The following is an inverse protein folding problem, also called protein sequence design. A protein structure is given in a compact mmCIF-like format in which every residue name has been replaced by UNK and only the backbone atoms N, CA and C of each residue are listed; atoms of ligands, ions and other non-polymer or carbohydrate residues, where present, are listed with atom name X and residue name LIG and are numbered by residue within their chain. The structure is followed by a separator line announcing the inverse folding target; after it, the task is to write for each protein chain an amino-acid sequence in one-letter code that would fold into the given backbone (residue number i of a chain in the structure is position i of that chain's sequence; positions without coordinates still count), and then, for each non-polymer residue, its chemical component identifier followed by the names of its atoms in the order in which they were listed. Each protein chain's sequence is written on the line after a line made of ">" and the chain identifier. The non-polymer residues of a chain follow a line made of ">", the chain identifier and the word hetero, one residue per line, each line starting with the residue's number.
data_IF_363605213560
#
_entry.id   IF_363605213560
#
_cell.length_a   1.000
_cell.length_b   1.000
_cell.length_c   1.000
_cell.angle_alpha   90.00
_cell.angle_beta   90.00
_cell.angle_gamma   90.00
#
_symmetry.space_group_name_H-M   'P 1'
#
loop_
_entity.id
_entity.type
_entity.pdbx_description
1 polymer ?
#
# COMPACT_ATOMS: atom_id res chain seq x y z
N UNK A 1 10.11 -31.74 -1.49
CA UNK A 1 9.02 -32.19 0.13
C UNK A 1 8.89 -31.10 0.34
N UNK A 2 7.55 -30.72 1.35
CA UNK A 2 7.10 -29.82 2.52
C UNK A 2 6.60 -31.08 3.43
N UNK A 3 6.93 -30.12 4.66
CA UNK A 3 6.69 -30.95 5.71
C UNK A 3 5.79 -29.12 6.34
N UNK A 4 4.49 -29.65 7.52
CA UNK A 4 4.59 -28.81 8.53
C UNK A 4 4.69 -29.31 9.96
N UNK A 5 5.81 -28.90 10.82
CA UNK A 5 6.49 -29.51 11.80
C UNK A 5 6.43 -28.11 12.76
N UNK A 6 6.03 -28.89 13.83
CA UNK A 6 6.33 -28.07 15.22
C UNK A 6 5.72 -26.02 14.52
N UNK A 7 5.22 -26.25 13.83
CA UNK A 7 4.39 -24.34 13.34
C UNK A 7 5.57 -23.90 12.63
N UNK A 8 6.22 -24.40 11.87
CA UNK A 8 7.44 -24.52 10.80
C UNK A 8 6.92 -24.68 9.56
N UNK A 9 7.11 -24.30 8.34
CA UNK A 9 7.16 -25.49 7.24
C UNK A 9 8.48 -25.48 6.59
N UNK A 10 8.57 -26.64 6.82
CA UNK A 10 10.21 -27.51 6.41
C UNK A 10 10.15 -27.71 4.67
N UNK A 11 10.65 -27.23 4.26
CA UNK A 11 10.97 -27.22 2.54
C UNK A 11 12.12 -27.68 2.10
N UNK A 12 12.54 -28.61 1.34
CA UNK A 12 13.27 -29.31 0.99
C UNK A 12 13.55 -29.68 -0.98
N UNK A 13 14.53 -29.52 -1.32
CA UNK A 13 14.42 -30.05 -2.74
C UNK A 13 15.30 -31.45 -2.83
N UNK A 14 14.37 -32.67 -3.70
CA UNK A 14 15.06 -33.37 -4.00
C UNK A 14 16.36 -33.91 -4.32
N UNK A 15 17.24 -34.66 -3.32
CA UNK A 15 18.52 -35.12 -2.80
C UNK A 15 19.52 -33.84 -2.76
N UNK A 16 18.84 -32.87 -2.03
CA UNK A 16 19.41 -31.28 -1.55
C UNK A 16 19.83 -30.51 -2.57
N UNK A 17 19.63 -30.90 -3.83
CA UNK A 17 19.86 -30.31 -4.91
C UNK A 17 19.28 -29.08 -5.45
N UNK A 18 19.58 -28.02 -6.65
CA UNK A 18 18.96 -26.95 -6.61
C UNK A 18 17.42 -27.37 -7.47
N UNK A 19 16.92 -26.29 -6.98
CA UNK A 19 15.40 -26.53 -7.58
C UNK A 19 15.00 -26.87 -9.10
N UNK A 20 14.05 -27.25 -9.79
CA UNK A 20 14.11 -27.87 -11.53
C UNK A 20 12.53 -26.64 -11.00
N UNK A 21 13.53 -25.79 -12.90
CA UNK A 21 12.00 -25.08 -13.31
C UNK A 21 10.55 -25.67 -13.65
N UNK A 22 10.35 -25.45 -13.73
CA UNK A 22 8.67 -25.84 -14.37
C UNK A 22 7.44 -24.35 -14.67
N UNK A 23 6.38 -25.02 -14.79
CA UNK A 23 5.07 -23.94 -15.11
C UNK A 23 4.42 -23.94 -13.66
N UNK A 24 3.89 -22.78 -13.30
CA UNK A 24 2.93 -22.79 -12.32
C UNK A 24 1.89 -21.28 -12.55
N UNK A 25 0.84 -21.72 -12.12
CA UNK A 25 -0.78 -20.65 -12.53
C UNK A 25 -0.80 -20.28 -10.44
N UNK A 26 -0.64 -19.13 -10.19
CA UNK A 26 -1.35 -18.74 -8.98
C UNK A 26 -3.13 -18.42 -9.27
N UNK A 27 -3.64 -19.01 -8.02
CA UNK A 27 -5.13 -18.60 -8.05
C UNK A 27 -5.35 -17.34 -8.06
N UNK A 28 -4.45 -16.65 -7.46
CA UNK A 28 -4.89 -14.87 -7.84
C UNK A 28 -3.67 -14.26 -7.46
N UNK A 29 -3.63 -12.96 -8.25
CA UNK A 29 -2.61 -12.46 -8.75
C UNK A 29 -1.56 -11.69 -6.81
N UNK A 30 0.01 -12.44 -6.51
CA UNK A 30 -0.34 -12.14 -5.52
C UNK A 30 1.47 -11.65 -5.32
N UNK A 31 1.66 -10.63 -4.95
CA UNK A 31 3.10 -9.71 -4.85
C UNK A 31 3.87 -10.42 -4.41
N UNK A 32 3.74 -11.05 -2.84
CA UNK A 32 4.73 -11.82 -2.40
C UNK A 32 4.65 -13.02 -2.85
N UNK A 33 3.77 -13.93 -3.40
CA UNK A 33 4.49 -15.22 -4.13
C UNK A 33 5.16 -15.07 -5.57
N UNK A 34 4.55 -13.95 -6.05
CA UNK A 34 5.30 -13.51 -7.12
C UNK A 34 6.88 -13.24 -6.90
N UNK A 35 7.47 -12.05 -6.28
CA UNK A 35 8.33 -12.14 -5.97
C UNK A 35 9.38 -13.47 -5.22
N UNK A 36 8.41 -14.26 -4.40
CA UNK A 36 9.14 -15.72 -3.97
C UNK A 36 9.70 -16.53 -5.16
N UNK A 37 8.88 -16.51 -5.77
CA UNK A 37 9.07 -17.28 -7.11
C UNK A 37 9.60 -16.97 -8.12
N UNK A 38 9.82 -15.32 -8.40
CA UNK A 38 10.98 -15.23 -9.15
C UNK A 38 12.16 -15.60 -8.96
N UNK A 39 12.19 -14.74 -7.31
CA UNK A 39 13.93 -15.04 -6.72
C UNK A 39 14.44 -16.39 -6.57
N UNK A 40 13.57 -17.37 -6.49
CA UNK A 40 13.88 -19.05 -6.23
C UNK A 40 14.20 -19.24 -7.55
N UNK A 41 13.43 -19.48 -8.69
CA UNK A 41 14.15 -19.71 -10.49
C UNK A 41 14.41 -19.31 -10.57
N UNK A 42 15.14 -17.78 -10.75
CA UNK A 42 16.69 -17.35 -10.73
C UNK A 42 17.61 -18.64 -10.57
N UNK A 43 18.15 -19.44 -9.86
CA UNK A 43 18.85 -19.96 -9.93
C UNK A 43 18.09 -21.60 -9.81
N UNK A 44 16.96 -21.76 -10.07
CA UNK A 44 16.88 -23.23 -10.80
C UNK A 44 17.16 -23.97 -12.06
N UNK A 45 17.62 -25.42 -12.39
CA UNK A 45 17.98 -25.93 -13.67
C UNK A 45 16.84 -25.77 -14.51
N UNK A 46 16.93 -24.82 -15.60
CA UNK A 46 16.05 -24.95 -17.05
C UNK A 46 15.04 -23.78 -16.74
N UNK A 47 14.07 -24.01 -17.64
CA UNK A 47 12.79 -22.85 -17.57
C UNK A 47 12.25 -22.90 -16.52
N UNK A 48 11.57 -21.56 -15.95
CA UNK A 48 10.13 -21.90 -15.02
C UNK A 48 9.46 -20.55 -15.87
N UNK A 49 8.32 -21.11 -15.51
CA UNK A 49 6.91 -20.13 -15.95
C UNK A 49 5.86 -19.68 -14.77
N UNK A 50 5.82 -18.31 -14.35
CA UNK A 50 4.62 -17.83 -13.79
C UNK A 50 3.83 -17.47 -14.79
N UNK A 51 2.51 -17.78 -14.07
CA UNK A 51 1.56 -17.16 -15.12
C UNK A 51 0.00 -16.85 -13.90
N UNK A 52 -0.43 -15.72 -13.91
CA UNK A 52 -1.38 -14.86 -13.14
C UNK A 52 -0.02 -14.70 -12.25
N UNK A 53 1.22 -13.62 -12.53
CA UNK A 53 1.81 -13.20 -11.61
C UNK A 53 1.43 -11.40 -11.27
N UNK A 54 1.61 -11.19 -10.18
CA UNK A 54 1.53 -9.76 -9.38
C UNK A 54 2.03 -8.73 -10.75
N UNK A 55 1.58 -7.55 -11.20
CA UNK A 55 2.14 -6.95 -12.11
C UNK A 55 3.09 -5.51 -11.54
N UNK A 56 2.54 -4.99 -10.00
CA UNK A 56 2.84 -4.05 -10.16
C UNK A 56 4.38 -3.67 -10.04
N UNK A 57 4.55 -2.20 -9.86
CA UNK A 57 6.10 -1.62 -10.00
C UNK A 57 7.02 -2.54 -9.14
N UNK A 58 6.94 -3.06 -8.19
CA UNK A 58 7.71 -3.59 -7.36
C UNK A 58 8.18 -4.82 -7.83
N UNK A 59 7.27 -5.24 -8.00
CA UNK A 59 7.63 -6.21 -9.27
C UNK A 59 9.02 -6.50 -10.33
N UNK A 60 8.21 -5.15 -11.22
CA UNK A 60 9.34 -4.36 -12.40
C UNK A 60 10.44 -4.40 -11.56
N UNK A 61 10.87 -4.00 -10.29
CA UNK A 61 11.64 -3.37 -9.59
C UNK A 61 13.09 -4.80 -9.16
N UNK A 62 12.12 -5.93 -8.35
CA UNK A 62 12.38 -6.78 -8.47
C UNK A 62 13.32 -7.14 -9.30
N UNK A 63 12.77 -7.47 -10.48
CA UNK A 63 13.22 -8.22 -11.89
C UNK A 63 14.47 -7.40 -12.35
N UNK A 64 14.06 -5.75 -12.37
CA UNK A 64 15.40 -5.35 -12.76
C UNK A 64 16.82 -5.58 -12.20
N UNK A 65 16.19 -5.54 -10.78
CA UNK A 65 17.62 -5.36 -9.49
C UNK A 65 18.06 -7.05 -10.16
N UNK A 66 17.40 -8.11 -10.35
CA UNK A 66 17.63 -9.74 -10.39
C UNK A 66 18.25 -9.63 -12.17
N UNK A 67 17.79 -8.87 -12.83
CA UNK A 67 18.84 -8.61 -14.27
C UNK A 67 19.91 -7.87 -14.19
N UNK A 68 20.15 -7.14 -13.38
CA UNK A 68 21.66 -6.28 -13.37
C UNK A 68 22.72 -7.46 -12.26
N UNK A 69 22.00 -8.50 -11.19
CA UNK A 69 22.95 -9.58 -10.79
C UNK A 69 23.20 -10.34 -11.75
N UNK A 70 22.22 -10.98 -13.36
CA UNK A 70 22.80 -11.83 -14.01
C UNK A 70 21.95 -12.36 -14.12
N UNK A 71 20.22 -12.46 -13.67
CA UNK A 71 19.28 -13.54 -14.12
C UNK A 71 18.54 -13.32 -15.54
N UNK A 72 18.05 -14.02 -15.54
CA UNK A 72 17.57 -14.44 -17.20
C UNK A 72 15.71 -14.10 -17.67
N UNK A 73 15.38 -13.29 -17.37
CA UNK A 73 14.30 -12.80 -16.88
C UNK A 73 13.16 -12.06 -17.72
N UNK A 74 11.97 -12.13 -18.12
CA UNK A 74 11.13 -11.81 -18.69
C UNK A 74 9.69 -11.51 -18.70
N UNK A 75 8.89 -10.57 -18.81
CA UNK A 75 7.44 -10.56 -18.67
C UNK A 75 7.23 -9.81 -17.27
N UNK A 76 8.39 -9.28 -17.44
CA UNK A 76 7.86 -8.43 -16.07
C UNK A 76 6.73 -7.37 -16.02
N UNK A 77 5.78 -6.87 -15.75
CA UNK A 77 4.87 -6.10 -15.29
C UNK A 77 3.71 -6.40 -16.78
N UNK A 78 3.57 -7.93 -16.81
CA UNK A 78 2.31 -8.73 -17.31
C UNK A 78 2.13 -9.92 -15.91
N UNK A 79 1.23 -10.37 -16.74
CA UNK A 79 0.81 -11.30 -15.67
C UNK A 79 1.32 -12.86 -15.89
N UNK A 80 2.28 -12.58 -16.96
CA UNK A 80 3.21 -13.95 -17.55
C UNK A 80 4.82 -13.35 -17.39
N UNK A 81 5.68 -14.32 -16.19
CA UNK A 81 6.55 -14.08 -16.21
C UNK A 81 7.81 -15.17 -16.50
N UNK A 82 8.81 -15.37 -17.16
CA UNK A 82 9.57 -16.10 -17.88
C UNK A 82 10.62 -16.12 -17.16
N UNK A 83 11.36 -17.28 -16.74
CA UNK A 83 13.00 -16.79 -16.18
C UNK A 83 13.56 -18.57 -16.72
N UNK A 84 14.55 -18.27 -17.31
CA UNK A 84 15.63 -19.32 -17.41
C UNK A 84 16.73 -19.35 -16.31
N UNK A 85 16.70 -20.46 -15.19
CA UNK A 85 17.20 -19.82 -14.24
C UNK A 85 19.12 -20.23 -14.75
N UNK A 86 19.90 -19.15 -13.95
CA UNK A 86 21.23 -19.04 -13.91
C UNK A 86 22.26 -19.88 -13.26
N UNK A 87 23.40 -20.30 -13.03
CA UNK A 87 24.62 -21.02 -11.91
C UNK A 87 24.62 -20.31 -11.36
N UNK A 88 24.80 -18.56 -11.70
CA UNK A 88 24.86 -17.85 -10.31
C UNK A 88 24.53 -16.61 -10.34
N UNK A 89 24.34 -15.91 -9.49
CA UNK A 89 24.07 -14.76 -9.67
C UNK A 89 25.20 -13.51 -9.17
N UNK A 90 25.19 -12.30 -9.32
CA UNK A 90 26.35 -11.58 -9.32
C UNK A 90 26.10 -10.78 -8.31
N UNK A 91 27.07 -9.74 -7.65
CA UNK A 91 26.74 -8.41 -7.09
C UNK A 91 26.46 -7.12 -8.41
N UNK A 92 24.83 -6.59 -7.48
CA UNK A 92 24.39 -5.44 -8.03
C UNK A 92 24.64 -3.81 -7.18
N UNK A 93 24.96 -2.84 -8.15
CA UNK A 93 24.29 -1.57 -7.02
C UNK A 93 23.17 -1.29 -8.06
N UNK A 94 21.80 -1.47 -7.11
CA UNK A 94 20.50 -1.35 -7.58
C UNK A 94 20.04 -0.15 -6.19
N UNK A 95 19.20 0.76 -7.25
CA UNK A 95 18.36 1.63 -6.28
C UNK A 95 16.93 1.96 -6.57
N UNK A 96 16.22 0.86 -5.43
CA UNK A 96 15.09 0.57 -4.68
C UNK A 96 14.17 1.51 -5.45
N UNK A 97 13.22 1.19 -6.08
CA UNK A 97 11.58 2.53 -6.57
C UNK A 97 11.01 2.47 -5.10
N UNK A 98 10.61 4.07 -5.01
CA UNK A 98 9.99 5.16 -3.91
C UNK A 98 8.79 3.78 -3.49
N UNK A 99 8.16 3.58 -2.43
CA UNK A 99 7.16 3.13 -1.67
C UNK A 99 5.96 4.05 -2.02
N UNK A 100 5.36 3.53 -3.20
CA UNK A 100 3.97 4.42 -3.63
C UNK A 100 2.77 4.24 -2.19
N UNK A 101 2.77 3.65 -1.56
CA UNK A 101 2.00 3.44 -0.42
C UNK A 101 2.44 4.32 0.12
N UNK A 102 3.39 4.85 0.90
CA UNK A 102 3.85 5.48 1.58
C UNK A 102 3.62 6.93 0.94
N UNK A 103 4.07 7.22 -0.20
CA UNK A 103 3.59 8.24 -1.19
C UNK A 103 1.93 8.47 -1.33
N UNK A 104 1.44 7.32 -1.61
CA UNK A 104 -0.16 7.56 -1.42
C UNK A 104 -0.77 8.12 0.11
N UNK A 105 -0.04 7.38 0.99
CA UNK A 105 -0.85 8.10 2.39
C UNK A 105 -0.33 9.37 2.49
N UNK A 106 1.00 10.40 2.17
CA UNK A 106 1.54 11.41 2.38
C UNK A 106 0.64 12.46 1.52
N UNK A 107 0.72 11.72 0.22
CA UNK A 107 -0.85 12.44 -0.63
C UNK A 107 -2.12 13.10 0.43
N UNK A 108 -2.70 12.13 0.86
CA UNK A 108 -3.82 12.43 1.79
C UNK A 108 -3.45 13.17 2.71
N UNK A 109 -2.36 13.49 3.67
CA UNK A 109 -2.13 14.40 4.74
C UNK A 109 -2.64 15.97 4.18
N UNK A 110 -2.30 16.62 3.17
CA UNK A 110 -2.82 18.15 3.01
C UNK A 110 -4.37 17.74 2.37
N UNK A 111 -4.95 16.98 2.16
CA UNK A 111 -6.19 16.62 1.77
C UNK A 111 -6.78 16.56 3.22
N UNK A 112 -6.27 15.77 4.14
CA UNK A 112 -7.37 15.70 5.63
C UNK A 112 -7.76 17.19 5.83
N UNK A 113 -6.14 17.68 6.30
CA UNK A 113 -6.22 18.88 7.22
C UNK A 113 -6.05 19.98 6.65
N UNK A 114 -6.21 20.36 5.00
CA UNK A 114 -6.12 21.21 4.19
C UNK A 114 -4.64 22.05 4.18
N UNK A 115 -4.67 22.20 3.63
CA UNK A 115 -3.22 22.79 2.57
C UNK A 115 -2.50 22.34 1.77
N UNK A 116 -1.39 22.21 1.52
CA UNK A 116 -0.78 21.76 0.14
C UNK A 116 0.54 21.43 0.51
N UNK A 117 1.30 20.20 -0.17
CA UNK A 117 2.15 19.84 -0.25
C UNK A 117 3.01 19.08 -1.38
N UNK A 118 4.70 19.41 -1.05
CA UNK A 118 5.41 18.75 -2.63
C UNK A 118 6.14 17.20 -2.00
N UNK A 119 5.41 16.30 -2.59
CA UNK A 119 6.17 14.76 -2.75
C UNK A 119 7.56 14.83 -3.72
N UNK A 120 8.35 15.05 -2.97
CA UNK A 120 9.70 14.98 -3.51
C UNK A 120 10.13 13.51 -4.06
N UNK A 121 10.13 13.67 -5.56
CA UNK A 121 10.46 12.21 -5.79
C UNK A 121 9.00 11.30 -6.53
N UNK A 122 7.89 12.18 -6.25
CA UNK A 122 6.60 11.35 -6.36
C UNK A 122 6.76 11.19 -7.72
N UNK A 123 5.49 10.04 -7.96
CA UNK A 123 5.68 9.70 -9.56
C UNK A 123 3.90 9.09 -9.33
N UNK A 124 2.93 9.79 -10.34
CA UNK A 124 1.37 9.09 -10.40
C UNK A 124 1.53 8.27 -11.08
N UNK A 125 2.52 8.03 -12.13
CA UNK A 125 2.17 6.88 -12.63
C UNK A 125 2.34 5.34 -11.92
N UNK A 126 2.45 5.61 -10.87
CA UNK A 126 2.54 4.58 -9.70
C UNK A 126 1.47 3.93 -9.09
N UNK A 127 0.27 5.05 -8.87
CA UNK A 127 -0.57 5.20 -8.04
C UNK A 127 -2.16 5.86 -9.31
N UNK A 128 -1.92 5.47 -10.57
CA UNK A 128 -3.13 6.25 -11.27
C UNK A 128 -4.35 6.02 -11.01
N UNK A 129 -4.91 4.68 -10.73
CA UNK A 129 -6.30 4.15 -9.92
C UNK A 129 -6.37 5.40 -8.74
N UNK A 130 -5.49 5.58 -7.88
CA UNK A 130 -5.79 6.58 -6.59
C UNK A 130 -5.70 7.60 -6.68
N UNK A 131 -4.97 7.99 -7.73
CA UNK A 131 -4.68 9.49 -8.20
C UNK A 131 -6.13 9.91 -8.97
N UNK A 132 -6.53 9.31 -9.43
CA UNK A 132 -8.29 9.28 -10.26
C UNK A 132 -9.45 9.64 -9.21
N UNK A 133 -9.23 8.84 -8.44
CA UNK A 133 -10.28 9.19 -7.26
C UNK A 133 -10.05 10.23 -6.28
N UNK A 134 -8.68 10.62 -6.04
CA UNK A 134 -8.71 11.83 -5.38
C UNK A 134 -8.59 13.06 -6.07
N UNK A 135 -8.66 12.67 -7.80
CA UNK A 135 -9.13 13.67 -8.22
C UNK A 135 -10.87 13.93 -8.92
N UNK A 136 -11.16 13.18 -8.76
CA UNK A 136 -12.64 12.63 -8.33
C UNK A 136 -13.00 13.57 -7.03
N UNK A 137 -12.40 13.07 -6.42
CA UNK A 137 -13.00 13.94 -4.68
C UNK A 137 -12.69 15.73 -4.45
N UNK A 138 -12.06 15.91 -5.83
CA UNK A 138 -11.52 17.23 -5.74
C UNK A 138 -10.50 17.71 -5.24
N UNK A 139 -10.02 16.55 -5.43
CA UNK A 139 -8.03 17.19 -4.91
C UNK A 139 -7.49 17.28 -6.55
N UNK A 140 -6.62 18.30 -6.44
CA UNK A 140 -5.11 19.13 -7.14
C UNK A 140 -4.12 18.16 -7.11
N UNK A 141 -3.70 17.69 -7.70
CA UNK A 141 -2.01 16.61 -8.29
C UNK A 141 -1.95 17.32 -9.65
N UNK A 142 -0.20 17.84 -9.32
CA UNK A 142 0.31 18.05 -10.25
C UNK A 142 1.64 18.38 -10.28
N UNK A 143 2.51 17.62 -11.34
CA UNK A 143 3.56 17.46 -11.76
C UNK A 143 4.17 18.52 -11.50
N UNK A 144 5.37 18.73 -10.77
CA UNK A 144 7.05 20.00 -10.13
C UNK A 144 7.96 19.13 -10.95
N UNK A 145 8.99 19.87 -11.18
CA UNK A 145 10.82 19.95 -11.46
C UNK A 145 10.87 18.38 -10.30
N UNK A 146 10.29 18.57 -9.37
CA UNK A 146 10.99 17.69 -8.14
C UNK A 146 10.17 16.16 -7.73
N UNK A 147 9.08 16.21 -8.16
CA UNK A 147 8.02 15.13 -7.95
C UNK A 147 6.66 15.83 -8.11
N UNK A 148 5.66 15.03 -7.17
CA UNK A 148 3.78 15.85 -7.05
C UNK A 148 3.87 16.90 -6.41
N UNK A 149 2.78 18.17 -6.37
CA UNK A 149 2.06 18.97 -6.05
C UNK A 149 0.67 18.68 -5.27
N UNK A 150 0.14 18.14 -4.22
CA UNK A 150 -0.59 17.98 -3.78
C UNK A 150 -1.55 18.94 -3.25
N UNK A 151 -2.57 19.44 -3.40
CA UNK A 151 -3.29 20.49 -3.40
C UNK A 151 -5.13 19.95 -2.82
N UNK A 152 -5.41 20.48 -1.56
CA UNK A 152 -7.17 20.45 -1.18
C UNK A 152 -7.70 21.84 -2.43
N UNK A 153 -8.21 21.54 -3.05
CA UNK A 153 -8.55 22.63 -4.15
C UNK A 153 -10.01 23.22 -3.37
N UNK A 154 -11.01 22.19 -2.92
CA UNK A 154 -12.09 22.93 -2.53
C UNK A 154 -12.02 22.97 -0.83
N UNK A 155 -13.37 23.79 -0.15
CA UNK A 155 -13.17 23.85 1.64
C UNK A 155 -14.03 22.52 1.93
N UNK A 156 -14.84 21.49 1.11
CA UNK A 156 -15.29 20.34 1.30
C UNK A 156 -14.49 19.40 0.10
N UNK A 157 -14.47 18.37 0.66
CA UNK A 157 -14.36 17.47 -0.16
C UNK A 157 -15.31 16.63 -0.71
N UNK A 158 -15.87 15.80 -1.83
CA UNK A 158 -16.44 14.89 -2.29
C UNK A 158 -16.41 13.91 -1.82
N UNK A 159 -17.55 13.34 -1.25
CA UNK A 159 -17.81 11.66 -1.37
C UNK A 159 -17.25 10.95 -2.80
N UNK A 160 -16.37 9.75 -2.48
CA UNK A 160 -16.40 8.98 -3.95
C UNK A 160 -16.36 7.14 -3.21
N UNK A 161 -17.50 6.42 -4.77
CA UNK A 161 -16.85 5.08 -4.51
C UNK A 161 -15.45 4.67 -4.51
N UNK A 162 -14.91 4.00 -3.66
CA UNK A 162 -13.71 2.97 -4.26
C UNK A 162 -13.94 1.54 -4.15
N UNK A 163 -13.30 0.68 -4.89
CA UNK A 163 -13.64 -0.58 -4.85
C UNK A 163 -11.48 -0.84 -5.20
N UNK A 164 -11.30 -1.62 -4.26
CA UNK A 164 -10.33 -2.31 -4.13
C UNK A 164 -9.71 -3.28 -5.43
N UNK A 165 -8.76 -3.72 -6.34
CA UNK A 165 -8.35 -4.34 -7.13
C UNK A 165 -6.72 -4.90 -7.26
N UNK A 166 -6.16 -5.88 -8.31
CA UNK A 166 -5.15 -6.53 -8.38
C UNK A 166 -4.36 -4.79 -8.89
N UNK A 167 -3.27 -4.66 -9.01
CA UNK A 167 -2.65 -3.69 -9.73
C UNK A 167 -3.27 -3.42 -11.32
N UNK A 168 -3.27 -2.57 -12.19
CA UNK A 168 -3.37 -1.44 -11.87
C UNK A 168 -4.43 -0.82 -11.00
N UNK A 169 -5.32 -1.46 -10.12
CA UNK A 169 -6.49 -1.15 -9.84
C UNK A 169 -6.52 -0.18 -8.43
N UNK A 170 -7.08 0.07 -7.85
CA UNK A 170 -6.98 0.65 -6.63
C UNK A 170 -6.54 -0.04 -5.36
N UNK A 171 -5.30 -0.02 -5.04
CA UNK A 171 -4.43 -0.69 -3.78
C UNK A 171 -5.36 -0.97 -2.62
N UNK A 172 -5.23 -2.00 -1.95
CA UNK A 172 -5.95 -2.66 -0.63
C UNK A 172 -5.22 -1.89 0.36
N UNK A 173 -3.64 -1.68 0.19
CA UNK A 173 -2.89 -1.12 1.11
C UNK A 173 -3.26 0.65 1.59
N UNK A 174 -4.11 1.17 0.26
CA UNK A 174 -4.65 2.75 0.60
C UNK A 174 -6.18 2.49 0.91
N UNK A 175 -6.77 1.60 1.15
CA UNK A 175 -7.87 1.75 1.24
C UNK A 175 -8.57 2.52 2.52
N UNK A 176 -7.78 1.93 3.92
CA UNK A 176 -7.97 2.63 5.51
C UNK A 176 -7.62 3.68 5.28
N UNK A 177 -6.58 4.65 4.70
CA UNK A 177 -6.06 6.09 4.54
C UNK A 177 -7.39 6.78 3.68
N UNK A 178 -7.84 6.37 2.98
CA UNK A 178 -8.84 6.33 2.22
C UNK A 178 -10.19 6.77 2.98
N UNK A 179 -10.67 6.05 3.32
CA UNK A 179 -11.62 5.58 4.38
C UNK A 179 -11.76 6.89 5.57
N UNK A 180 -10.70 6.83 5.61
CA UNK A 180 -10.28 8.38 6.82
C UNK A 180 -9.97 9.72 6.22
N UNK A 181 -10.01 9.66 5.26
CA UNK A 181 -10.79 10.84 4.27
C UNK A 181 -12.52 11.07 3.83
N UNK A 182 -12.06 9.89 3.58
CA UNK A 182 -14.23 10.16 3.32
C UNK A 182 -15.03 10.20 4.36
N UNK A 183 -14.33 9.99 5.32
CA UNK A 183 -15.21 10.18 7.04
C UNK A 183 -15.49 11.86 7.35
N UNK A 184 -14.15 12.69 6.08
CA UNK A 184 -14.67 13.91 6.39
C UNK A 184 -15.12 14.84 4.98
N UNK A 185 -15.72 13.43 4.17
CA UNK A 185 -16.59 14.29 3.19
C UNK A 185 -17.69 14.64 2.93
N UNK A 186 -17.94 15.30 1.67
CA UNK A 186 -19.47 15.60 1.68
C UNK A 186 -20.22 14.66 1.45
N UNK A 187 -21.22 13.84 1.60
CA UNK A 187 -21.94 12.87 0.95
C UNK A 187 -21.83 11.62 1.68
N UNK A 188 -21.96 10.45 0.91
CA UNK A 188 -21.47 9.15 1.21
C UNK A 188 -20.64 8.59 0.35
N UNK A 189 -19.76 7.66 0.83
CA UNK A 189 -19.33 7.00 -0.29
C UNK A 189 -19.64 5.75 1.07
N UNK A 190 -19.08 4.40 -0.65
CA UNK A 190 -18.91 3.41 -0.25
C UNK A 190 -17.91 2.33 -0.88
N UNK A 191 -16.92 1.94 0.10
CA UNK A 191 -15.91 1.53 0.08
C UNK A 191 -15.65 -0.38 0.03
N UNK A 192 -15.61 -0.45 -1.26
CA UNK A 192 -15.11 -2.49 -1.49
C UNK A 192 -13.77 -2.80 -1.40
N UNK A 193 -13.81 -3.99 -0.06
CA UNK A 193 -12.71 -4.24 0.05
C UNK A 193 -13.05 -5.35 -0.77
N UNK A 194 -11.95 -5.97 -2.13
CA UNK A 194 -12.00 -7.02 -2.81
C UNK A 194 -11.10 -7.65 -2.92
N UNK A 195 -10.03 -7.58 -2.26
CA UNK A 195 -8.53 -8.39 -1.98
C UNK A 195 -8.26 -9.19 -0.67
N UNK A 196 -8.59 -8.16 0.39
CA UNK A 196 -8.38 -8.64 1.68
C UNK A 196 -9.65 -9.06 2.52
N UNK A 197 -9.97 -10.22 2.79
CA UNK A 197 -10.58 -11.02 3.84
C UNK A 197 -10.91 -9.67 5.47
N UNK A 198 -11.84 -9.39 6.17
CA UNK A 198 -11.64 -8.30 7.32
C UNK A 198 -10.96 -7.24 7.34
N UNK A 199 -10.29 -6.96 6.41
CA UNK A 199 -9.78 -5.68 6.52
C UNK A 199 -10.39 -4.59 6.90
N UNK A 200 -11.17 -4.03 7.88
CA UNK A 200 -11.89 -3.07 8.43
C UNK A 200 -11.54 -3.15 9.91
N UNK A 201 -10.80 -3.32 10.34
CA UNK A 201 -10.49 -3.46 11.65
C UNK A 201 -10.14 -2.03 12.61
N UNK A 202 -9.83 -1.15 11.35
CA UNK A 202 -9.85 0.88 11.39
C UNK A 202 -11.08 1.29 11.75
N UNK A 203 -12.34 0.64 10.88
CA UNK A 203 -13.62 1.83 11.24
C UNK A 203 -14.51 1.81 12.90
N UNK A 204 -13.83 0.72 12.99
CA UNK A 204 -14.36 0.91 15.08
C UNK A 204 -13.51 2.08 15.75
N UNK A 205 -12.88 1.76 15.31
CA UNK A 205 -11.67 3.12 15.78
C UNK A 205 -11.60 4.49 15.07
N UNK A 206 -12.05 4.49 14.04
CA UNK A 206 -12.75 5.79 13.09
C UNK A 206 -14.04 6.14 14.19
N UNK A 207 -15.15 5.39 14.19
CA UNK A 207 -16.39 5.35 14.84
C UNK A 207 -16.15 6.04 16.04
N UNK A 208 -15.16 5.90 16.82
CA UNK A 208 -14.47 6.64 18.09
C UNK A 208 -14.32 7.93 17.97
N UNK A 209 -14.08 8.39 16.94
CA UNK A 209 -13.29 9.34 16.61
C UNK A 209 -14.65 10.02 15.66
N UNK A 210 -15.67 9.78 15.90
CA UNK A 210 -17.18 10.36 15.61
C UNK A 210 -17.14 10.24 14.21
N UNK A 211 -16.80 9.03 13.44
CA UNK A 211 -17.01 9.17 12.13
C UNK A 211 -18.55 7.94 11.91
N UNK A 212 -18.99 7.80 10.73
CA UNK A 212 -20.62 7.14 10.55
C UNK A 212 -19.85 6.40 10.22
N UNK A 213 -20.02 5.09 10.20
CA UNK A 213 -19.51 3.99 9.06
C UNK A 213 -20.20 2.93 9.84
N UNK A 214 -20.75 2.19 8.45
CA UNK A 214 -21.44 1.08 8.71
C UNK A 214 -20.87 -0.33 7.91
N UNK A 215 -20.33 -1.31 8.04
CA UNK A 215 -19.85 -2.05 7.83
C UNK A 215 -20.58 -3.39 7.42
N UNK A 216 -20.29 -3.76 6.52
CA UNK A 216 -21.09 -5.45 6.06
C UNK A 216 -20.55 -6.32 5.22
N UNK A 217 -19.79 -7.05 5.45
CA UNK A 217 -18.59 -8.45 5.03
C UNK A 217 -17.83 -7.29 4.11
N UNK A 218 -17.80 -7.50 3.07
CA UNK A 218 -16.23 -7.00 2.54
C UNK A 218 -16.92 -5.18 2.13
N UNK A 219 -17.88 -4.21 2.30
CA UNK A 219 -17.99 -3.38 2.34
C UNK A 219 -18.69 -2.54 3.46
N UNK A 220 -18.04 -1.26 3.46
CA UNK A 220 -17.94 -0.01 4.06
C UNK A 220 -18.84 0.90 3.64
N UNK A 221 -19.80 1.23 4.09
CA UNK A 221 -20.74 2.78 4.02
C UNK A 221 -20.23 3.73 4.85
N UNK A 222 -19.26 4.48 4.29
CA UNK A 222 -19.20 5.98 5.28
C UNK A 222 -19.79 7.08 4.66
N UNK A 223 -20.29 7.95 5.66
CA UNK A 223 -21.19 8.92 5.82
C UNK A 223 -20.46 9.89 6.42
N UNK A 224 -19.67 11.18 5.42
CA UNK A 224 -18.98 12.09 5.83
C UNK A 224 -19.32 13.07 7.06
N UNK A 225 -18.84 13.16 8.00
CA UNK A 225 -19.37 14.26 9.03
C UNK A 225 -18.56 15.37 8.93
N UNK A 226 -19.15 16.37 9.50
CA UNK A 226 -18.62 17.83 9.69
C UNK A 226 -17.10 18.00 9.96
N UNK A 227 -16.90 17.18 11.56
CA UNK A 227 -15.19 17.34 11.93
C UNK A 227 -15.33 15.91 13.00
N UNK A 228 -14.51 15.03 12.89
CA UNK A 228 -13.80 14.42 13.86
C UNK A 228 -13.51 14.88 15.12
N UNK A 229 -13.58 14.13 16.40
CA UNK A 229 -13.26 14.20 17.78
C UNK A 229 -11.79 13.66 17.65
N UNK A 230 -10.91 14.32 18.57
CA UNK A 230 -9.90 13.59 19.09
C UNK A 230 -10.19 12.86 20.02
N UNK A 231 -9.42 11.97 20.10
CA UNK A 231 -10.03 10.31 20.81
C UNK A 231 -8.62 9.31 21.20
N UNK A 232 -8.53 8.57 22.00
CA UNK A 232 -8.12 7.62 22.09
C UNK A 232 -8.41 6.27 21.24
N UNK A 233 -7.21 6.05 20.58
CA UNK A 233 -7.39 4.98 19.65
C UNK A 233 -6.03 4.18 19.81
N UNK A 234 -6.68 2.72 19.02
CA UNK A 234 -5.46 1.90 19.09
C UNK A 234 -5.22 1.28 17.21
N UNK A 235 -3.56 1.57 17.50
CA UNK A 235 -3.29 1.30 16.14
C UNK A 235 -3.59 -0.26 16.22
N UNK A 236 -4.45 -1.50 15.40
CA UNK A 236 -4.41 -2.96 14.91
C UNK A 236 -3.04 -3.39 14.25
N UNK A 237 -2.84 -2.58 13.12
CA UNK A 237 -1.83 -2.82 11.71
C UNK A 237 -1.66 -1.81 11.39
N UNK A 238 -0.34 -2.16 10.24
CA UNK A 238 0.27 -1.18 9.84
C UNK A 238 -0.94 -0.04 9.26
N UNK A 239 -1.34 -0.02 8.06
CA UNK A 239 -2.34 0.33 7.30
C UNK A 239 -3.63 1.21 8.40
N UNK A 240 -3.90 0.25 9.19
CA UNK A 240 -4.69 1.11 9.83
C UNK A 240 -4.35 1.82 10.94
N UNK A 241 -3.62 1.79 11.27
CA UNK A 241 -2.24 2.78 12.09
C UNK A 241 -1.83 4.10 11.60
N UNK A 242 -2.15 4.03 10.16
CA UNK A 242 -1.54 5.51 9.74
C UNK A 242 -3.00 6.22 9.16
N UNK A 243 -4.30 5.05 9.08
CA UNK A 243 -5.48 5.94 8.51
C UNK A 243 -5.65 6.64 10.05
N UNK A 244 -5.57 5.87 11.34
CA UNK A 244 -5.81 6.85 12.16
C UNK A 244 -4.60 8.12 12.72
N UNK A 245 -4.01 8.55 12.04
CA UNK A 245 -3.27 9.26 12.32
C UNK A 245 -3.44 10.25 11.03
N UNK A 246 -3.86 10.07 10.09
CA UNK A 246 -4.49 11.45 8.82
C UNK A 246 -6.09 11.40 9.67
N UNK A 247 -6.56 10.86 10.00
CA UNK A 247 -7.81 11.60 10.61
C UNK A 247 -8.00 12.60 12.18
N UNK A 248 -6.56 11.71 12.71
CA UNK A 248 -6.38 12.12 13.90
C UNK A 248 -5.79 13.88 13.58
N UNK A 249 -5.18 14.27 12.25
CA UNK A 249 -4.92 15.45 11.67
C UNK A 249 -5.92 16.31 11.33
N UNK A 250 -7.30 15.86 10.67
CA UNK A 250 -8.31 16.68 10.74
C UNK A 250 -9.08 16.50 11.98
N UNK A 251 -9.05 16.15 13.07
CA UNK A 251 -9.55 15.82 14.09
C UNK A 251 -9.72 17.41 15.59
N UNK A 252 -11.29 17.59 15.89
CA UNK A 252 -11.15 18.63 16.91
C UNK A 252 -10.50 18.22 18.21
N UNK A 253 -9.61 19.29 18.85
CA UNK A 253 -8.52 18.13 20.18
C UNK A 253 -7.61 17.41 19.82
N UNK A 254 -7.67 16.59 20.92
CA UNK A 254 -6.19 15.85 21.01
C UNK A 254 -6.48 13.97 20.34
N UNK A 255 -5.41 13.66 19.43
CA UNK A 255 -5.96 12.14 19.50
C UNK A 255 -4.72 11.65 19.88
N UNK A 256 -4.91 10.49 20.69
CA UNK A 256 -3.60 9.77 21.25
C UNK A 256 -4.12 8.20 20.70
N UNK A 257 -2.93 7.84 19.19
CA UNK A 257 -2.95 6.84 19.10
C UNK A 257 -1.83 5.18 19.71
N UNK A 258 -2.64 4.85 20.25
CA UNK A 258 -1.50 3.54 20.72
C UNK A 258 -0.94 2.59 20.09
N UNK A 259 -0.32 1.80 20.28
CA UNK A 259 0.30 0.62 20.06
C UNK A 259 1.25 0.81 18.40
N UNK A 260 1.62 2.34 18.27
CA UNK A 260 2.41 2.75 16.78
C UNK A 260 3.54 2.07 16.38
N UNK A 261 3.94 0.79 17.40
CA UNK A 261 4.62 0.07 16.53
C UNK A 261 4.73 -0.07 15.37
N UNK A 262 3.32 -0.38 15.20
CA UNK A 262 3.27 -1.26 13.83
C UNK A 262 3.87 -0.17 12.62
N UNK A 263 3.43 0.96 12.74
CA UNK A 263 3.49 2.14 12.00
C UNK A 263 5.10 1.73 11.53
N UNK A 264 6.18 1.91 12.90
CA UNK A 264 7.83 1.97 12.01
C UNK A 264 8.11 0.87 11.16
N UNK A 265 7.34 -0.03 11.22
CA UNK A 265 7.85 -0.86 10.21
C UNK A 265 7.27 -0.55 8.95
N UNK A 266 7.16 0.32 8.53
CA UNK A 266 6.44 1.08 6.66
C UNK A 266 6.13 2.69 6.69
N UNK A 267 6.62 3.31 7.35
CA UNK A 267 6.61 4.63 7.58
C UNK A 267 8.04 5.39 8.22
N UNK A 268 9.18 5.44 7.49
CA UNK A 268 9.99 6.10 8.48
C UNK A 268 10.13 7.28 8.54
N UNK A 269 10.42 7.46 9.76
CA UNK A 269 10.64 8.92 10.54
C UNK A 269 8.82 10.07 10.26
N UNK A 270 7.80 8.65 10.18
CA UNK A 270 6.65 9.85 9.96
C UNK A 270 6.59 10.79 10.81
N UNK A 271 6.63 11.11 12.10
CA UNK A 271 6.46 12.42 12.94
C UNK A 271 7.55 13.62 12.42
N UNK A 272 8.54 12.97 12.35
CA UNK A 272 9.55 14.33 11.61
C UNK A 272 9.12 15.05 10.48
N UNK A 273 8.44 14.05 9.37
CA UNK A 273 8.57 14.30 7.96
C UNK A 273 6.97 15.08 8.31
N UNK A 274 6.03 14.65 9.02
CA UNK A 274 4.80 15.56 9.08
C UNK A 274 5.02 16.69 10.00
N UNK A 275 6.22 16.36 10.46
CA UNK A 275 6.22 18.24 11.45
C UNK A 275 6.77 18.96 10.59
N UNK A 276 7.80 18.54 9.71
CA UNK A 276 8.04 19.42 8.90
C UNK A 276 7.61 20.15 7.71
N UNK A 277 6.10 19.57 7.52
CA UNK A 277 4.87 20.66 7.15
C UNK A 277 4.08 20.80 7.77
N UNK A 278 4.67 21.30 9.37
CA UNK A 278 3.22 21.77 9.61
C UNK A 278 2.41 21.48 10.69
N UNK A 279 2.09 20.01 10.72
CA UNK A 279 1.75 18.69 11.44
C UNK A 279 1.81 19.44 13.18
N UNK A 280 1.23 18.88 13.97
CA UNK A 280 1.30 19.13 15.04
C UNK A 280 1.10 18.05 15.79
N UNK A 281 1.97 17.01 15.57
CA UNK A 281 2.64 15.75 16.01
C UNK A 281 3.55 15.50 16.60
N UNK A 282 3.06 14.65 17.82
CA UNK A 282 4.33 14.29 18.67
C UNK A 282 4.64 12.34 18.91
N UNK A 283 5.32 12.28 19.51
CA UNK A 283 5.50 10.24 20.08
C UNK A 283 5.52 11.24 21.66
N UNK A 284 4.93 10.19 21.99
CA UNK A 284 5.07 10.34 23.67
C UNK A 284 5.26 9.05 23.79
N UNK A 285 5.44 8.99 24.64
CA UNK A 285 6.26 7.64 26.12
C UNK A 285 5.12 6.81 26.19
#
# INVERSE_FOLDING_TARGET
>A
EIELKDGYLHAQTPNKGRLVGGEHKLKFASVGATENFVMAACLAKGRSQLKNAAMEPEIVDLVTCLKSMGANISGEGTDTITIRGVDKLNGATHSVIMDRIELGTYMLAPVIAGGEVELIGGKMELLEAFCGKLTEAGVEISKTTNGLKVKRKLDTINSVDVKTAVYPGFPTDLQAQMMALMCTSNGVSKLEEAIFENRFMHAPELMRMGAQIDVQGGTAVVRGVPKLKGAQVMATDLRASVSLILAGLAAQGQTKVSRVYHLDRGYEKLVEKLKNVGAKVERVK
#
